data_IF_421249380090
#
_entry.id   IF_421249380090
#
_cell.length_a   1.000
_cell.length_b   1.000
_cell.length_c   1.000
_cell.angle_alpha   90.00
_cell.angle_beta   90.00
_cell.angle_gamma   90.00
#
_symmetry.space_group_name_H-M   'P 1'
#
loop_
_entity.id
_entity.type
_entity.pdbx_description
1 polymer ?
#
# COMPACT_ATOMS: atom_id res chain seq x y z
N UNK A 1 33.43 -14.77 28.58
CA UNK A 1 31.95 -15.59 28.16
C UNK A 1 30.61 -14.97 28.01
N UNK A 2 31.01 -13.52 27.51
CA UNK A 2 29.73 -12.56 27.64
C UNK A 2 29.24 -12.33 26.35
N UNK A 3 29.73 -13.24 24.98
CA UNK A 3 29.58 -12.54 23.76
C UNK A 3 28.49 -13.59 23.02
N UNK A 4 28.59 -15.10 23.28
CA UNK A 4 27.43 -15.73 22.30
C UNK A 4 25.96 -15.65 22.73
N UNK A 5 25.99 -15.13 24.15
CA UNK A 5 24.37 -14.75 24.25
C UNK A 5 23.38 -13.90 23.38
N UNK A 6 24.55 -12.37 23.39
CA UNK A 6 24.06 -11.49 22.58
C UNK A 6 24.07 -11.82 20.71
N UNK A 7 25.04 -12.89 20.41
CA UNK A 7 24.80 -12.93 19.14
C UNK A 7 23.77 -13.74 18.15
N UNK A 8 23.45 -15.14 19.66
CA UNK A 8 22.51 -15.65 19.37
C UNK A 8 21.37 -14.98 19.35
N UNK A 9 20.78 -14.10 20.14
CA UNK A 9 19.62 -13.05 20.20
C UNK A 9 19.80 -12.25 19.11
N UNK A 10 20.68 -11.52 18.74
CA UNK A 10 20.78 -10.92 17.12
C UNK A 10 20.07 -12.10 16.05
N UNK A 11 20.72 -12.99 16.00
CA UNK A 11 20.79 -13.86 15.01
C UNK A 11 19.17 -14.78 14.80
N UNK A 12 18.48 -14.58 15.84
CA UNK A 12 16.90 -15.46 16.19
C UNK A 12 16.22 -14.28 15.86
N UNK A 13 16.54 -12.85 16.40
CA UNK A 13 15.21 -11.86 16.12
C UNK A 13 15.85 -11.14 14.71
N UNK A 14 16.52 -11.33 13.60
CA UNK A 14 16.75 -11.12 12.39
C UNK A 14 16.02 -12.16 11.49
N UNK A 15 16.15 -13.25 12.11
CA UNK A 15 15.60 -14.59 11.48
C UNK A 15 13.31 -14.54 11.40
N UNK A 16 12.94 -14.00 12.13
CA UNK A 16 12.03 -13.87 12.73
C UNK A 16 11.23 -12.11 11.78
N UNK A 17 12.19 -10.88 11.88
CA UNK A 17 12.13 -10.36 11.15
C UNK A 17 12.15 -10.50 9.80
N UNK A 18 12.63 -11.09 9.11
CA UNK A 18 13.09 -11.67 7.59
C UNK A 18 12.05 -12.32 7.19
N UNK A 19 11.39 -13.07 8.06
CA UNK A 19 10.40 -14.23 8.29
C UNK A 19 8.90 -13.22 7.86
N UNK A 20 8.82 -12.25 9.06
CA UNK A 20 7.20 -11.22 9.12
C UNK A 20 7.76 -10.69 7.70
N UNK A 21 8.74 -10.21 7.74
CA UNK A 21 8.81 -9.50 5.90
C UNK A 21 8.27 -10.30 4.78
N UNK A 22 8.26 -11.27 5.04
CA UNK A 22 8.24 -12.35 3.90
C UNK A 22 6.28 -12.61 3.51
N UNK A 23 5.98 -12.67 5.30
CA UNK A 23 4.64 -12.89 5.35
C UNK A 23 4.01 -11.65 4.43
N UNK A 24 4.52 -10.63 5.00
CA UNK A 24 3.76 -9.02 4.80
C UNK A 24 3.92 -8.81 3.32
N UNK A 25 4.45 -9.30 3.09
CA UNK A 25 4.91 -9.20 1.18
C UNK A 25 3.91 -10.20 0.10
N UNK A 26 3.45 -11.31 0.79
CA UNK A 26 2.67 -12.42 0.53
C UNK A 26 1.22 -11.61 0.38
N UNK A 27 0.71 -11.12 1.88
CA UNK A 27 -0.54 -10.54 2.24
C UNK A 27 -0.35 -9.48 0.95
N UNK A 28 0.76 -8.35 0.86
CA UNK A 28 0.82 -7.57 -0.16
C UNK A 28 -0.05 -7.87 -1.79
N UNK A 29 0.54 -8.71 -1.98
CA UNK A 29 0.56 -9.63 -3.69
C UNK A 29 -0.99 -10.01 -3.44
N UNK A 30 -1.70 -10.70 -2.22
CA UNK A 30 -3.11 -10.93 -2.23
C UNK A 30 -3.62 -9.42 -2.03
N UNK A 31 -3.28 -8.86 -1.32
CA UNK A 31 -4.39 -8.04 -1.77
C UNK A 31 -4.29 -6.71 -2.56
N UNK A 32 -3.69 -6.75 -3.36
CA UNK A 32 -3.61 -5.84 -4.42
C UNK A 32 -4.52 -6.59 -5.73
N UNK A 33 -4.37 -8.01 -5.55
CA UNK A 33 -4.84 -8.77 -6.60
C UNK A 33 -6.21 -8.45 -6.01
N UNK A 34 -6.58 -9.03 -4.60
CA UNK A 34 -8.06 -8.54 -4.32
C UNK A 34 -8.47 -7.04 -5.04
N UNK A 35 -7.82 -5.96 -4.88
CA UNK A 35 -8.40 -4.97 -4.93
C UNK A 35 -8.25 -4.62 -6.77
N UNK A 36 -7.83 -4.89 -7.56
CA UNK A 36 -8.08 -5.42 -9.00
C UNK A 36 -9.09 -6.25 -9.09
N UNK A 37 -9.29 -6.91 -9.26
CA UNK A 37 -10.31 -7.70 -9.27
C UNK A 37 -11.77 -6.66 -8.59
N UNK A 38 -11.50 -6.02 -7.71
CA UNK A 38 -13.17 -4.94 -7.31
C UNK A 38 -12.85 -4.02 -8.38
N UNK A 39 -11.46 -2.99 -8.75
CA UNK A 39 -11.28 -2.43 -9.40
C UNK A 39 -12.30 -3.25 -11.22
N UNK A 40 -11.53 -3.83 -11.16
CA UNK A 40 -12.69 -4.49 -12.63
C UNK A 40 -13.83 -4.56 -12.67
N UNK A 41 -14.01 -4.82 -11.68
CA UNK A 41 -15.66 -5.53 -11.66
C UNK A 41 -16.81 -4.08 -11.51
N UNK A 42 -15.68 -2.97 -10.48
CA UNK A 42 -16.41 -1.23 -10.42
C UNK A 42 -16.26 -1.36 -12.41
N UNK A 43 -15.00 -0.89 -13.11
CA UNK A 43 -15.18 -0.79 -14.47
C UNK A 43 -15.88 -1.27 -15.69
N UNK A 44 -16.60 -2.75 -15.02
CA UNK A 44 -17.47 -3.08 -16.36
C UNK A 44 -18.69 -2.55 -15.59
N UNK A 45 -18.95 -2.88 -14.26
CA UNK A 45 -20.44 -2.50 -14.26
C UNK A 45 -20.64 -0.48 -14.40
N UNK A 46 -19.17 -0.06 -14.73
CA UNK A 46 -19.65 1.67 -14.77
C UNK A 46 -19.79 1.54 -16.05
N UNK A 47 -19.12 0.80 -16.98
CA UNK A 47 -18.99 1.01 -18.73
C UNK A 47 -20.47 0.25 -19.12
N UNK A 48 -21.31 -0.77 -18.43
CA UNK A 48 -22.43 -1.23 -18.88
C UNK A 48 -23.68 -0.06 -18.32
N UNK A 49 -23.76 0.89 -17.51
CA UNK A 49 -23.96 2.20 -16.72
C UNK A 49 -24.74 3.19 -18.10
N UNK A 50 -22.89 3.28 -18.86
CA UNK A 50 -23.07 4.28 -19.53
C UNK A 50 -23.93 4.06 -20.51
N UNK A 51 -24.20 2.44 -20.99
CA UNK A 51 -25.31 2.19 -21.65
C UNK A 51 -26.66 1.82 -21.22
N UNK A 52 -27.08 2.15 -19.85
CA UNK A 52 -28.22 2.70 -20.34
C UNK A 52 -29.14 1.20 -18.77
N UNK A 53 -27.95 0.67 -18.46
CA UNK A 53 -28.73 -0.70 -17.33
C UNK A 53 -27.43 -0.14 -15.87
N UNK A 54 -29.01 -0.07 -14.94
CA UNK A 54 -28.76 0.22 -13.42
C UNK A 54 -27.27 -0.86 -12.79
N UNK A 55 -26.37 -1.89 -13.45
CA UNK A 55 -25.99 -2.70 -13.23
C UNK A 55 -24.90 -2.04 -11.99
N UNK A 56 -24.44 -0.81 -12.72
CA UNK A 56 -23.58 0.22 -11.36
C UNK A 56 -23.84 0.24 -9.80
N UNK A 57 -25.30 0.52 -9.30
CA UNK A 57 -25.80 0.44 -7.93
C UNK A 57 -25.57 -1.23 -7.78
N UNK A 58 -25.59 -2.51 -8.62
CA UNK A 58 -25.57 -3.63 -7.78
C UNK A 58 -23.99 -3.31 -7.60
N UNK A 59 -22.88 -2.83 -7.91
CA UNK A 59 -21.76 -2.83 -8.03
C UNK A 59 -21.45 -2.08 -6.40
N UNK A 60 -22.35 -0.92 -6.28
CA UNK A 60 -22.18 0.15 -5.47
C UNK A 60 -22.83 -0.88 -3.85
N UNK A 61 -24.17 -1.93 -4.35
CA UNK A 61 -24.41 -2.69 -2.95
C UNK A 61 -23.81 -3.72 -2.63
N UNK A 62 -22.96 -4.74 -3.31
CA UNK A 62 -21.52 -5.47 -3.27
C UNK A 62 -20.79 -5.05 -2.08
N UNK A 63 -20.06 -3.29 -2.78
CA UNK A 63 -19.08 -2.86 -2.22
C UNK A 63 -19.76 -2.53 -0.50
N UNK A 64 -20.57 -2.57 -0.49
CA UNK A 64 -21.41 -2.56 1.13
C UNK A 64 -21.63 -3.41 2.00
N UNK A 65 -21.02 -5.04 1.29
CA UNK A 65 -21.28 -5.99 2.11
C UNK A 65 -20.46 -6.32 3.32
N UNK A 66 -19.97 -6.46 4.57
CA UNK A 66 -19.42 -6.72 5.80
C UNK A 66 -18.33 -7.23 5.30
N UNK A 67 -18.34 -8.23 4.10
CA UNK A 67 -17.09 -8.96 4.07
C UNK A 67 -16.30 -8.37 3.26
N UNK A 68 -16.86 -7.48 2.16
CA UNK A 68 -16.04 -6.58 1.00
C UNK A 68 -15.35 -5.39 2.08
N UNK A 69 -16.38 -5.15 2.65
CA UNK A 69 -15.76 -3.86 3.55
C UNK A 69 -14.49 -4.28 4.46
N UNK A 70 -14.70 -5.21 5.20
CA UNK A 70 -13.35 -5.79 5.80
C UNK A 70 -12.62 -6.43 4.80
N UNK A 71 -13.14 -6.79 3.49
CA UNK A 71 -11.44 -7.00 2.76
C UNK A 71 -10.68 -5.70 2.56
N UNK A 72 -11.37 -4.63 1.89
CA UNK A 72 -10.93 -3.61 1.90
C UNK A 72 -10.36 -2.81 2.95
N UNK A 73 -10.93 -2.85 3.48
CA UNK A 73 -9.74 -2.99 5.06
C UNK A 73 -8.76 -3.16 5.36
N UNK A 74 -8.73 -3.95 5.64
CA UNK A 74 -7.78 -5.01 5.46
C UNK A 74 -6.39 -4.92 4.59
N UNK A 75 -6.90 -5.01 2.86
CA UNK A 75 -6.02 -4.43 2.02
C UNK A 75 -5.51 -3.00 1.95
N UNK A 76 -6.01 -2.03 2.87
CA UNK A 76 -5.65 -0.80 2.99
C UNK A 76 -4.58 -0.46 4.18
N UNK A 77 -5.07 -1.66 5.23
CA UNK A 77 -4.16 -1.60 6.00
C UNK A 77 -2.70 -2.13 5.58
N UNK A 78 -2.50 -3.24 5.14
CA UNK A 78 -1.48 -3.91 4.77
C UNK A 78 -0.76 -3.25 3.53
N UNK A 79 -1.46 -2.36 2.89
CA UNK A 79 -0.85 -1.31 1.71
C UNK A 79 0.04 0.15 2.16
N UNK A 80 -0.79 0.36 3.33
CA UNK A 80 0.06 1.63 4.41
C UNK A 80 1.18 0.61 4.57
N UNK A 81 0.97 -0.37 5.42
CA UNK A 81 2.31 -1.00 6.31
C UNK A 81 3.58 -1.19 4.91
N UNK A 82 2.56 -2.11 4.17
CA UNK A 82 4.35 -1.91 3.11
C UNK A 82 4.25 -0.65 2.29
N UNK A 83 3.76 0.16 2.29
CA UNK A 83 4.42 1.49 2.20
C UNK A 83 5.50 2.09 2.89
N UNK A 84 5.24 1.79 4.02
CA UNK A 84 5.94 2.32 5.23
C UNK A 84 7.44 1.75 5.22
N UNK A 85 7.49 -0.09 5.53
CA UNK A 85 7.90 -0.78 5.48
C UNK A 85 9.43 -0.50 3.92
N UNK A 86 8.88 -0.02 2.79
CA UNK A 86 9.08 -0.46 1.71
C UNK A 86 9.77 1.04 1.42
N UNK A 87 9.23 2.24 1.85
CA UNK A 87 9.97 3.50 2.02
C UNK A 87 11.16 3.44 3.25
N UNK A 88 11.42 2.92 4.30
CA UNK A 88 11.95 2.85 5.25
C UNK A 88 13.68 1.67 4.54
N UNK A 89 13.08 0.70 3.81
CA UNK A 89 14.12 -0.34 3.27
C UNK A 89 14.92 0.67 1.92
N UNK A 90 13.88 1.39 1.19
CA UNK A 90 15.01 2.25 -0.12
C UNK A 90 15.17 3.51 0.48
N UNK A 91 15.16 3.93 1.66
CA UNK A 91 15.61 5.29 2.15
C UNK A 91 17.24 4.86 2.60
N UNK A 92 17.37 3.41 3.49
CA UNK A 92 18.56 2.52 3.68
C UNK A 92 19.62 2.32 2.62
N UNK A 93 19.00 1.74 1.66
CA UNK A 93 19.21 1.60 0.30
C UNK A 93 19.99 2.38 -0.31
N UNK A 94 19.55 3.39 -0.71
CA UNK A 94 19.83 4.97 -1.65
C UNK A 94 20.75 5.81 -0.27
N UNK A 95 20.86 5.76 0.66
CA UNK A 95 21.43 6.06 1.75
C UNK A 95 23.50 5.74 2.09
N UNK A 96 22.80 4.09 1.55
CA UNK A 96 24.18 3.21 1.55
C UNK A 96 25.03 2.95 0.46
N UNK A 97 24.36 3.67 -0.83
CA UNK A 97 24.58 3.26 -2.21
C UNK A 97 25.62 4.86 -2.30
N UNK A 98 25.07 6.16 -1.86
CA UNK A 98 25.46 7.51 -2.31
C UNK A 98 25.93 8.31 -1.04
N UNK A 99 27.03 7.97 -0.10
CA UNK A 99 27.12 8.74 1.13
C UNK A 99 27.31 10.14 1.11
N UNK A 100 27.78 10.74 0.35
CA UNK A 100 28.48 12.20 0.30
C UNK A 100 26.98 12.84 0.15
N UNK A 101 25.64 12.49 -0.47
CA UNK A 101 24.77 13.16 -0.74
C UNK A 101 23.02 13.05 -0.27
N UNK A 102 23.50 12.51 1.21
CA UNK A 102 22.53 12.58 2.16
C UNK A 102 21.41 13.81 1.94
N UNK A 103 21.95 15.06 2.33
CA UNK A 103 20.93 15.92 2.06
C UNK A 103 20.25 16.33 1.30
N UNK A 104 20.74 15.90 -0.14
CA UNK A 104 20.00 16.44 -1.14
C UNK A 104 19.25 14.79 -1.34
N UNK A 105 19.21 13.88 -0.71
CA UNK A 105 18.38 12.73 -0.93
C UNK A 105 17.06 12.73 0.10
N UNK A 106 17.64 13.05 0.93
CA UNK A 106 16.39 13.41 2.02
C UNK A 106 15.68 14.04 1.41
N UNK A 107 16.39 15.31 0.28
CA UNK A 107 15.20 16.51 0.23
C UNK A 107 14.51 15.84 -1.00
N UNK A 108 14.97 15.35 -1.99
CA UNK A 108 14.12 14.53 -3.40
C UNK A 108 13.25 13.38 -2.49
N UNK A 109 13.27 12.58 -1.52
CA UNK A 109 12.26 11.42 -0.60
C UNK A 109 11.46 12.30 -0.51
N UNK A 110 11.52 13.49 0.39
CA UNK A 110 10.81 14.05 1.18
C UNK A 110 9.52 15.12 -0.04
N UNK A 111 10.53 15.50 -1.25
CA UNK A 111 9.61 16.12 -2.44
C UNK A 111 8.72 15.07 -3.59
N UNK A 112 9.10 14.02 -3.31
CA UNK A 112 8.75 12.70 -3.56
C UNK A 112 7.48 12.73 -2.53
N UNK A 113 7.73 12.33 -1.69
CA UNK A 113 6.12 12.26 -0.50
C UNK A 113 5.27 13.28 -0.66
N UNK A 114 5.69 14.52 -0.75
CA UNK A 114 5.08 16.01 -0.77
C UNK A 114 4.08 15.68 -2.41
N UNK A 115 4.72 15.18 -2.91
CA UNK A 115 4.05 15.13 -4.75
C UNK A 115 2.83 14.15 -4.61
N UNK A 116 3.22 12.70 -4.01
CA UNK A 116 2.31 11.77 -3.98
C UNK A 116 1.13 12.62 -2.74
N UNK A 117 1.65 13.19 -1.49
CA UNK A 117 0.14 13.62 -0.99
C UNK A 117 -0.77 14.78 -1.88
N UNK A 118 0.23 15.43 -2.39
CA UNK A 118 -0.48 16.23 -3.46
C UNK A 118 -1.68 15.80 -4.44
N UNK A 119 -1.02 14.40 -5.00
CA UNK A 119 -2.08 13.97 -6.05
C UNK A 119 -2.88 13.27 -5.46
N UNK A 120 -2.60 12.32 -4.59
CA UNK A 120 -4.04 12.16 -3.63
C UNK A 120 -5.30 12.77 -2.95
N UNK A 121 -4.66 14.18 -2.49
CA UNK A 121 -5.81 15.00 -2.50
C UNK A 121 -6.22 15.78 -3.68
N UNK A 122 -5.71 15.60 -4.62
CA UNK A 122 -6.30 16.62 -5.98
C UNK A 122 -7.03 15.17 -6.61
N UNK A 123 -6.70 13.88 -6.12
CA UNK A 123 -7.42 12.42 -6.70
C UNK A 123 -9.14 12.96 -5.89
N UNK A 124 -8.91 13.36 -4.26
CA UNK A 124 -9.94 12.72 -3.37
C UNK A 124 -11.30 14.34 -3.85
N UNK A 125 -10.08 15.58 -4.21
CA UNK A 125 -11.29 16.55 -4.44
C UNK A 125 -11.71 15.96 -5.73
N UNK A 126 -11.37 15.06 -6.61
CA UNK A 126 -11.85 15.85 -8.04
C UNK A 126 -13.07 14.20 -7.78
N UNK A 127 -12.71 13.36 -6.85
CA UNK A 127 -14.21 12.20 -7.00
C UNK A 127 -14.96 12.73 -5.84
N UNK A 128 -14.85 13.77 -4.88
CA UNK A 128 -15.45 14.88 -4.30
C UNK A 128 -16.82 15.57 -5.41
N UNK A 129 -16.05 16.12 -6.41
CA UNK A 129 -16.53 17.31 -7.00
C UNK A 129 -17.34 16.34 -8.22
N UNK A 130 -17.10 14.75 -8.17
CA UNK A 130 -17.69 14.25 -9.27
C UNK A 130 -19.52 13.60 -8.48
N UNK A 131 -18.85 13.38 -7.93
CA UNK A 131 -20.38 13.30 -6.56
C UNK A 131 -21.83 14.41 -6.11
N UNK A 132 -21.08 15.39 -6.30
CA UNK A 132 -22.79 16.62 -6.27
C UNK A 132 -22.87 17.24 -7.53
#
# INVERSE_FOLDING_TARGET
MMSNSKFNSTCHQNKDKLSLMNWIRNLVVFAMLWLNIVLVYGVICAHTNELGQDEFYRFLFFLRYPVVIILNSLSLIVAILFSIVSCISLSKAIINRYPSFKSLQIGILIILMLAIGMISRQLFITALGYLG
#
